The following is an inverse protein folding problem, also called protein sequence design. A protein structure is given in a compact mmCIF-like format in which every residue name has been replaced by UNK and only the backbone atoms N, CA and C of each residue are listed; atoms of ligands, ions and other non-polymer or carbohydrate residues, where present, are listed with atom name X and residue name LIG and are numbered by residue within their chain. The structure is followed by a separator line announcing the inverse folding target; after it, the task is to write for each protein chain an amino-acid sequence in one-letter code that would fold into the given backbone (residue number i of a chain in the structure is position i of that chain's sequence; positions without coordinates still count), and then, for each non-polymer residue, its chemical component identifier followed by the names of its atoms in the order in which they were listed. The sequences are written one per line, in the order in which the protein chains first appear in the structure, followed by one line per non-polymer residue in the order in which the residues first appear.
data_IF_072311702322
#
_entry.id   IF_072311702322
#
_cell.length_a   1.000
_cell.length_b   1.000
_cell.length_c   1.000
_cell.angle_alpha   90.00
_cell.angle_beta   90.00
_cell.angle_gamma   90.00
#
_symmetry.space_group_name_H-M   'P 1'
#
loop_
_entity.id
_entity.type
_entity.pdbx_description
1 polymer ?
#
# COMPACT_ATOMS: atom_id res chain seq x y z
N UNK A 1 -2.71 43.78 17.81
CA UNK A 1 -3.93 42.91 17.91
C UNK A 1 -4.25 42.45 16.83
N UNK A 2 -3.31 41.19 16.37
CA UNK A 2 -3.76 40.14 15.26
C UNK A 2 -2.73 39.18 15.14
N UNK A 3 -2.07 38.66 16.26
CA UNK A 3 -1.47 37.12 15.59
C UNK A 3 -2.26 36.02 16.24
N UNK A 4 -2.94 36.03 16.59
CA UNK A 4 -3.30 34.39 16.97
C UNK A 4 -4.45 33.63 15.58
N UNK A 5 -4.67 34.42 14.65
CA UNK A 5 -5.15 33.47 13.79
C UNK A 5 -4.49 32.78 13.08
N UNK A 6 -3.51 32.74 12.69
CA UNK A 6 -2.30 32.83 11.80
C UNK A 6 -1.93 31.43 12.10
N UNK A 7 -1.42 30.79 13.58
CA UNK A 7 -0.98 29.78 13.96
C UNK A 7 -2.14 28.42 13.89
N UNK A 8 -3.30 28.96 14.09
CA UNK A 8 -4.40 28.27 14.28
C UNK A 8 -4.41 27.62 12.88
N UNK A 9 -4.58 28.55 11.85
CA UNK A 9 -4.98 27.76 10.63
C UNK A 9 -3.18 27.11 9.73
N UNK A 10 -2.25 27.59 10.27
CA UNK A 10 -1.29 26.47 9.86
C UNK A 10 -1.19 24.97 10.77
N UNK A 11 -1.42 25.14 11.65
CA UNK A 11 -1.75 23.92 12.44
C UNK A 11 -3.00 22.60 11.99
N UNK A 12 -3.95 23.51 11.64
CA UNK A 12 -5.44 22.71 10.90
C UNK A 12 -4.78 22.43 9.45
N UNK A 13 -4.18 23.11 8.67
CA UNK A 13 -3.14 22.29 6.83
C UNK A 13 -2.35 21.51 7.71
N UNK A 14 -1.71 21.55 8.12
CA UNK A 14 -0.63 20.51 8.65
C UNK A 14 -1.38 19.34 9.27
N UNK A 15 -2.57 18.86 10.03
CA UNK A 15 -2.66 18.13 10.35
C UNK A 15 -4.11 17.36 9.42
N UNK A 16 -4.76 18.04 8.04
CA UNK A 16 -5.44 17.93 6.90
C UNK A 16 -4.12 17.00 6.17
N UNK A 17 -3.20 17.57 5.81
CA UNK A 17 -1.66 16.95 5.34
C UNK A 17 -1.32 15.55 5.41
N UNK A 18 -1.19 15.47 6.99
CA UNK A 18 -1.21 14.46 7.76
C UNK A 18 -2.34 13.63 7.27
N UNK A 19 -3.41 13.25 7.84
CA UNK A 19 -4.45 12.96 7.38
C UNK A 19 -5.08 12.06 5.69
N UNK A 20 -4.33 13.00 5.26
CA UNK A 20 -4.34 12.73 3.47
C UNK A 20 -3.14 11.91 3.22
N UNK A 21 -1.77 11.99 4.19
CA UNK A 21 -0.94 11.43 3.83
C UNK A 21 -0.99 9.52 4.19
N UNK A 22 -1.90 9.42 5.17
CA UNK A 22 -2.44 7.83 5.33
C UNK A 22 -3.20 7.90 4.80
N UNK A 23 -4.32 8.42 4.13
CA UNK A 23 -5.55 8.13 3.19
C UNK A 23 -4.78 7.79 2.03
N UNK A 24 -3.75 8.34 1.39
CA UNK A 24 -3.31 7.71 0.64
C UNK A 24 -2.73 6.64 0.60
N UNK A 25 -1.99 6.26 1.44
CA UNK A 25 -0.83 5.30 1.95
C UNK A 25 -2.24 3.92 2.09
N UNK A 26 -3.18 4.21 2.73
CA UNK A 26 -4.07 3.05 2.65
C UNK A 26 -5.07 2.71 1.53
N UNK A 27 -5.10 3.54 0.65
CA UNK A 27 -5.79 3.68 -0.83
C UNK A 27 -4.78 2.92 -1.61
N UNK A 28 -3.39 3.29 -1.48
CA UNK A 28 -2.51 1.99 -2.73
C UNK A 28 -2.46 0.64 -2.04
N UNK A 29 -2.51 0.62 -0.89
CA UNK A 29 -2.52 -0.95 -0.64
C UNK A 29 -4.19 -1.78 -0.84
N UNK A 30 -5.28 -0.87 -0.98
CA UNK A 30 -6.12 -1.36 -1.29
C UNK A 30 -6.39 -1.62 -2.75
N UNK A 31 -5.77 -0.62 -3.61
CA UNK A 31 -5.17 -1.18 -4.91
C UNK A 31 -4.61 -2.36 -5.35
N UNK A 32 -3.28 -2.22 -4.30
CA UNK A 32 -2.64 -3.67 -4.41
C UNK A 32 -3.45 -5.04 -4.55
N UNK A 33 -3.69 -4.69 -2.75
CA UNK A 33 -5.07 -6.07 -2.99
C UNK A 33 -5.52 -6.69 -4.56
N UNK A 34 -6.46 -5.37 -4.79
CA UNK A 34 -7.34 -5.78 -6.12
C UNK A 34 -7.13 -5.43 -7.11
N UNK A 35 -5.96 -4.97 -7.78
CA UNK A 35 -4.85 -5.46 -8.92
C UNK A 35 -4.58 -6.83 -9.10
N UNK A 36 -3.85 -7.46 -7.53
CA UNK A 36 -3.57 -8.93 -7.51
C UNK A 36 -4.77 -9.64 -7.94
N UNK A 37 -5.79 -9.45 -6.85
CA UNK A 37 -6.98 -10.35 -7.17
C UNK A 37 -7.50 -10.30 -8.08
N UNK A 38 -8.02 -9.18 -8.86
CA UNK A 38 -8.26 -9.22 -10.72
C UNK A 38 -7.32 -9.39 -11.19
N UNK A 39 -6.29 -9.60 -10.98
CA UNK A 39 -5.41 -10.35 -12.31
C UNK A 39 -5.56 -11.43 -12.31
N UNK A 40 -5.42 -12.36 -10.61
CA UNK A 40 -5.84 -13.51 -10.18
C UNK A 40 -7.20 -14.21 -11.11
N UNK A 41 -8.12 -13.27 -11.00
CA UNK A 41 -9.21 -14.04 -12.10
C UNK A 41 -8.87 -13.75 -13.65
N UNK A 42 -8.24 -13.08 -13.97
CA UNK A 42 -8.02 -12.72 -15.03
C UNK A 42 -6.83 -13.99 -15.82
N UNK A 43 -5.99 -13.89 -15.24
CA UNK A 43 -4.91 -15.25 -16.13
C UNK A 43 -5.96 -16.37 -16.18
N UNK A 44 -5.06 -16.80 -17.28
CA UNK A 44 -4.80 -17.87 -18.16
C UNK A 44 -4.03 -19.62 -17.35
N UNK A 45 -3.36 -18.99 -17.27
CA UNK A 45 -1.95 -19.93 -16.73
C UNK A 45 -2.37 -19.97 -15.06
N UNK A 46 -2.39 -21.62 -15.37
CA UNK A 46 -2.83 -21.60 -13.92
C UNK A 46 -1.30 -21.83 -12.72
N UNK A 47 -0.22 -21.64 -13.17
CA UNK A 47 0.99 -20.86 -12.29
C UNK A 47 0.49 -19.67 -11.79
N UNK A 48 0.41 -19.13 -12.68
CA UNK A 48 0.12 -17.80 -12.28
C UNK A 48 -1.13 -17.31 -11.38
N UNK A 49 -1.84 -18.26 -11.75
CA UNK A 49 -3.19 -18.03 -10.69
C UNK A 49 -3.00 -18.85 -9.13
N UNK A 50 -1.65 -19.97 -9.10
CA UNK A 50 -1.42 -20.35 -7.63
C UNK A 50 -0.28 -19.48 -7.28
N UNK A 51 -0.19 -18.89 -7.87
CA UNK A 51 1.01 -17.87 -7.57
C UNK A 51 0.33 -16.41 -7.01
N UNK A 52 -0.05 -15.63 -7.63
CA UNK A 52 -1.16 -14.96 -7.40
C UNK A 52 -1.89 -15.05 -5.99
N UNK A 53 -2.84 -16.38 -5.84
CA UNK A 53 -3.27 -16.80 -5.24
C UNK A 53 -3.16 -16.34 -3.65
N UNK A 54 -1.35 -16.61 -3.46
CA UNK A 54 -0.12 -17.43 -2.14
C UNK A 54 -0.12 -16.15 -2.14
N UNK A 55 0.47 -14.87 -3.00
CA UNK A 55 0.65 -13.23 -2.94
C UNK A 55 -0.65 -12.88 -2.19
N UNK A 56 -1.63 -13.18 -2.76
CA UNK A 56 -3.04 -12.39 -1.76
C UNK A 56 -2.66 -12.45 -0.74
N UNK A 57 -3.01 -13.79 -0.43
CA UNK A 57 -2.86 -14.10 1.04
C UNK A 57 -2.51 -13.55 2.23
N UNK A 58 -1.09 -13.28 1.58
CA UNK A 58 0.48 -12.82 1.95
C UNK A 58 0.00 -11.66 2.46
N UNK A 59 -0.21 -10.62 1.09
CA UNK A 59 -0.22 -9.42 0.96
C UNK A 59 -1.68 -9.06 1.57
N UNK A 60 -2.77 -9.91 1.77
CA UNK A 60 -3.87 -9.34 2.86
C UNK A 60 -3.37 -9.20 4.54
N UNK A 61 -2.38 -10.18 4.58
CA UNK A 61 -2.06 -10.53 6.34
C UNK A 61 -1.15 -9.38 6.50
N UNK A 62 -0.53 -9.23 5.94
CA UNK A 62 0.80 -7.59 6.43
C UNK A 62 0.37 -6.89 5.79
N UNK A 63 -1.02 -6.61 4.88
CA UNK A 63 -1.34 -4.80 4.78
C UNK A 63 -2.14 -4.58 6.02
N UNK A 64 -2.76 -5.64 6.25
CA UNK A 64 -3.82 -5.32 7.78
C UNK A 64 -2.43 -5.12 8.54
N UNK A 65 -2.05 -6.03 9.13
CA UNK A 65 -1.09 -5.40 10.40
C UNK A 65 -0.28 -4.19 10.07
N UNK A 66 0.09 -3.51 8.80
CA UNK A 66 0.52 -2.64 8.71
C UNK A 66 -0.20 -1.52 9.03
N UNK A 67 -1.61 -1.60 7.95
CA UNK A 67 -2.34 -0.02 8.62
C UNK A 67 -2.51 -0.27 10.12
N UNK A 68 -2.91 -1.28 10.85
CA UNK A 68 -3.49 -1.52 12.42
C UNK A 68 -2.28 -1.22 13.10
N UNK A 69 -0.94 -1.44 13.19
CA UNK A 69 -0.14 -0.62 13.53
C UNK A 69 0.21 0.31 13.14
N UNK A 70 -0.01 1.27 12.02
CA UNK A 70 0.29 2.65 11.97
C UNK A 70 -0.68 3.30 12.16
N UNK A 71 -2.31 3.03 12.53
CA UNK A 71 -3.29 3.83 13.34
C UNK A 71 -2.98 3.62 14.97
N UNK A 72 -2.72 2.17 15.11
CA UNK A 72 -2.05 2.10 16.51
C UNK A 72 -1.09 3.11 17.30
N UNK A 73 -0.89 3.34 16.14
CA UNK A 73 0.44 4.60 17.41
C UNK A 73 0.08 5.95 17.74
N UNK A 74 -1.12 6.43 17.31
CA UNK A 74 -1.72 7.31 17.58
C UNK A 74 -3.07 7.17 18.05
N UNK A 75 -3.47 5.81 17.94
CA UNK A 75 -4.89 5.04 18.34
C UNK A 75 -5.94 5.74 17.80
N UNK A 76 -5.69 6.30 16.25
CA UNK A 76 -6.65 7.09 15.05
C UNK A 76 -7.11 6.17 14.42
N UNK A 77 -8.10 6.48 13.33
CA UNK A 77 -8.69 6.19 12.41
C UNK A 77 -8.30 7.01 10.88
N UNK A 78 -8.89 6.41 9.92
CA UNK A 78 -8.94 6.70 8.60
C UNK A 78 -9.96 7.93 8.61
N UNK A 79 -9.81 9.10 8.81
CA UNK A 79 -10.85 10.38 8.71
C UNK A 79 -11.42 10.51 7.42
N UNK A 80 -10.77 10.39 6.36
CA UNK A 80 -11.08 10.83 4.87
C UNK A 80 -10.43 10.14 3.61
N UNK A 81 -11.78 9.23 3.56
CA UNK A 81 -12.27 8.42 2.68
C UNK A 81 -12.31 9.19 1.19
N UNK A 82 -11.92 8.77 -0.16
CA UNK A 82 -12.38 9.21 -1.46
C UNK A 82 -13.66 8.32 -1.53
N UNK A 83 -14.61 9.06 -1.72
CA UNK A 83 -16.43 8.03 -2.00
C UNK A 83 -16.05 7.19 -3.44
N UNK A 84 -15.07 7.20 -4.23
CA UNK A 84 -14.91 6.25 -5.42
C UNK A 84 -13.51 6.03 -5.19
N UNK A 85 -13.07 4.93 -5.38
CA UNK A 85 -12.06 4.13 -5.73
C UNK A 85 -12.15 3.63 -6.94
N UNK A 86 -10.88 3.92 -7.67
CA UNK A 86 -10.36 3.71 -8.84
C UNK A 86 -9.84 2.39 -9.15
N UNK A 87 -10.93 1.48 -9.38
CA UNK A 87 -10.48 -0.30 -9.92
C UNK A 87 -9.67 -0.08 -11.52
N UNK A 88 -8.21 -0.52 -11.10
CA UNK A 88 -7.28 -0.44 -11.77
C UNK A 88 -7.62 -1.91 -12.05
N UNK A 89 -7.61 -2.65 -13.50
CA UNK A 89 -7.67 -3.61 -14.14
C UNK A 89 -6.50 -3.79 -15.53
N UNK A 90 -5.27 -4.28 -14.84
CA UNK A 90 -4.46 -4.69 -15.80
C UNK A 90 -5.14 -5.99 -17.25
N UNK A 91 -4.58 -4.90 -18.17
CA UNK A 91 -5.24 -5.80 -19.57
C UNK A 91 -4.18 -7.26 -19.53
N UNK A 92 -2.75 -6.87 -19.26
CA UNK A 92 -2.29 -8.24 -20.04
C UNK A 92 -0.90 -8.50 -18.31
N UNK A 93 -0.22 -9.34 -19.21
CA UNK A 93 0.83 -10.46 -17.95
C UNK A 93 1.72 -8.77 -17.94
N UNK A 94 2.37 -8.30 -18.82
CA UNK A 94 3.21 -6.90 -19.02
C UNK A 94 2.36 -5.97 -18.08
N UNK A 95 1.75 -5.38 -18.24
CA UNK A 95 0.79 -4.04 -17.65
C UNK A 95 0.78 -4.56 -16.05
N UNK A 96 0.68 -5.70 -15.64
CA UNK A 96 0.48 -6.18 -14.11
C UNK A 96 1.83 -6.33 -13.54
N UNK A 97 2.76 -6.69 -14.24
CA UNK A 97 3.91 -6.66 -14.11
C UNK A 97 4.70 -4.70 -13.98
N UNK A 98 4.20 -4.08 -14.55
CA UNK A 98 4.49 -2.72 -14.55
C UNK A 98 3.48 -2.05 -13.18
N UNK A 99 2.34 -2.85 -13.04
CA UNK A 99 1.82 -2.07 -11.77
C UNK A 99 2.31 -2.94 -10.39
N UNK A 100 2.83 -4.03 -10.61
CA UNK A 100 3.37 -4.62 -9.48
C UNK A 100 5.29 -3.48 -8.89
N UNK A 101 5.56 -3.47 -10.48
CA UNK A 101 6.96 -3.01 -10.71
C UNK A 101 6.46 -1.79 -9.31
N UNK A 102 5.80 -0.54 -9.65
CA UNK A 102 5.11 0.65 -9.17
C UNK A 102 4.91 0.49 -7.76
N UNK A 103 4.77 -0.90 -7.22
CA UNK A 103 3.97 -0.86 -5.90
C UNK A 103 5.14 -1.13 -4.99
N UNK A 104 6.21 -1.70 -5.65
CA UNK A 104 7.48 -1.99 -5.11
C UNK A 104 8.28 -0.74 -5.25
N UNK A 105 8.40 0.29 -5.86
CA UNK A 105 8.50 1.43 -5.78
C UNK A 105 7.97 2.36 -4.80
N UNK A 106 7.01 2.29 -4.72
CA UNK A 106 6.40 2.86 -3.22
C UNK A 106 6.71 2.29 -1.77
N UNK A 107 6.38 1.00 -1.64
CA UNK A 107 7.40 0.40 -0.62
C UNK A 107 8.69 1.32 -0.33
N UNK A 108 9.22 0.83 -0.96
CA UNK A 108 10.83 1.38 -0.85
C UNK A 108 10.71 3.04 -0.69
N UNK A 109 9.46 3.68 -1.97
CA UNK A 109 9.79 5.48 -0.68
C UNK A 109 8.92 5.25 0.77
N UNK A 110 8.37 4.91 1.22
CA UNK A 110 7.91 4.69 2.54
C UNK A 110 9.24 5.04 3.71
N UNK A 111 10.32 4.61 3.36
CA UNK A 111 11.67 4.79 3.67
C UNK A 111 11.51 6.47 3.92
N UNK A 112 11.52 6.89 2.89
CA UNK A 112 11.43 8.98 3.11
C UNK A 112 10.22 9.24 4.09
N UNK A 113 9.44 8.51 4.19
CA UNK A 113 7.78 9.11 5.32
C UNK A 113 7.88 8.26 6.48
N UNK A 114 8.97 7.34 7.30
CA UNK A 114 8.64 6.94 8.02
C UNK A 114 10.10 7.03 8.40
N UNK A 115 10.87 7.77 8.80
CA UNK A 115 12.50 7.77 9.44
C UNK A 115 12.35 8.33 10.58
N UNK A 116 11.46 8.27 11.68
CA UNK A 116 11.44 8.08 12.98
C UNK A 116 12.32 7.12 13.77
N UNK A 117 13.02 6.62 14.56
CA UNK A 117 13.27 5.33 15.12
C UNK A 117 12.12 4.57 15.92
N UNK A 118 11.00 5.06 16.30
CA UNK A 118 9.75 4.39 16.86
C UNK A 118 9.27 4.08 15.74
N UNK A 119 9.59 4.54 14.14
CA UNK A 119 8.93 3.83 12.71
C UNK A 119 9.37 2.54 12.45
N UNK A 120 10.48 1.87 13.06
CA UNK A 120 10.81 1.29 12.88
C UNK A 120 10.00 -0.59 12.90
N UNK A 121 9.31 -0.66 13.41
CA UNK A 121 7.99 -1.47 13.17
C UNK A 121 7.07 -1.67 11.60
N UNK A 122 6.94 -0.37 11.54
CA UNK A 122 6.18 -0.16 10.09
C UNK A 122 7.18 -0.60 9.26
N UNK A 123 8.22 -0.18 9.49
CA UNK A 123 9.47 -0.71 8.48
C UNK A 123 9.68 -2.05 8.12
N UNK A 124 9.61 -2.32 9.27
CA UNK A 124 9.56 -4.25 9.33
C UNK A 124 8.77 -5.07 8.25
N UNK A 125 7.66 -4.27 8.70
CA UNK A 125 6.41 -4.99 8.05
C UNK A 125 6.52 -4.76 6.29
N UNK A 126 6.42 -3.65 6.58
CA UNK A 126 6.75 -2.93 4.83
C UNK A 126 7.88 -3.95 4.44
N UNK A 127 9.19 -4.05 5.29
CA UNK A 127 10.19 -5.31 4.36
C UNK A 127 9.98 -6.84 3.91
N UNK A 128 8.40 -7.08 4.61
CA UNK A 128 7.89 -8.44 4.47
C UNK A 128 7.22 -8.47 3.42
N UNK A 129 6.53 -7.20 3.30
CA UNK A 129 5.64 -7.15 1.72
C UNK A 129 6.39 -7.21 0.60
N UNK A 130 7.70 -6.38 1.20
CA UNK A 130 8.32 -6.43 -0.26
C UNK A 130 8.78 -7.13 -0.62
N UNK A 131 9.46 -8.39 0.54
CA UNK A 131 9.78 -9.71 0.29
C UNK A 131 8.64 -10.36 -0.58
N UNK A 132 7.50 -10.40 -0.37
CA UNK A 132 6.15 -11.32 -0.88
C UNK A 132 6.21 -10.63 -1.85
N UNK A 133 5.98 -9.47 -2.28
CA UNK A 133 6.35 -9.10 -3.75
C UNK A 133 7.72 -9.69 -5.11
N UNK A 134 9.43 -9.34 -4.49
CA UNK A 134 9.98 -9.65 -4.72
C UNK A 134 10.27 -11.50 -4.82
N UNK A 135 9.38 -12.27 -4.24
CA UNK A 135 9.13 -13.80 -4.38
C UNK A 135 7.92 -14.18 -5.52
N UNK A 136 7.42 -13.16 -5.57
CA UNK A 136 6.18 -13.35 -6.09
C UNK A 136 7.25 -13.25 -7.64
N UNK A 137 7.60 -12.17 -7.91
CA UNK A 137 8.36 -11.84 -9.07
C UNK A 137 8.98 -13.02 -9.92
N UNK A 138 9.67 -13.52 -8.75
CA UNK A 138 10.76 -14.55 -8.91
C UNK A 138 9.76 -16.00 -9.08
N UNK A 139 8.61 -16.47 -8.50
CA UNK A 139 7.77 -17.38 -8.87
C UNK A 139 7.41 -16.94 -10.32
N UNK A 140 6.88 -15.69 -10.62
CA UNK A 140 6.44 -15.46 -12.31
C UNK A 140 7.01 -15.68 -13.64
N UNK A 141 8.46 -15.60 -13.24
CA UNK A 141 9.22 -16.19 -14.11
C UNK A 141 9.28 -18.05 -14.58
N UNK A 142 8.34 -18.64 -13.92
CA UNK A 142 8.00 -19.90 -14.40
C UNK A 142 6.55 -20.02 -15.24
N UNK A 143 6.11 -19.35 -15.07
CA UNK A 143 4.81 -18.93 -15.81
C UNK A 143 4.76 -18.72 -17.31
N UNK A 144 4.91 -19.84 -18.07
CA UNK A 144 4.63 -19.30 -19.47
C UNK A 144 3.42 -18.85 -20.31
#
# INVERSE_FOLDING_TARGET
MGTRSGVKTSRRKTARLAVNRRSQIVRTFIEILNVVKLYHWKTRSYAEHKATDELYERLNENIDKFVEVYLGKDESRIKYWERRVEVVQPENKTEFKAKIYQYRDFLKGLTRKFTSPSDSDLLSIRDDILSDINQFLYLLTFAK
#
